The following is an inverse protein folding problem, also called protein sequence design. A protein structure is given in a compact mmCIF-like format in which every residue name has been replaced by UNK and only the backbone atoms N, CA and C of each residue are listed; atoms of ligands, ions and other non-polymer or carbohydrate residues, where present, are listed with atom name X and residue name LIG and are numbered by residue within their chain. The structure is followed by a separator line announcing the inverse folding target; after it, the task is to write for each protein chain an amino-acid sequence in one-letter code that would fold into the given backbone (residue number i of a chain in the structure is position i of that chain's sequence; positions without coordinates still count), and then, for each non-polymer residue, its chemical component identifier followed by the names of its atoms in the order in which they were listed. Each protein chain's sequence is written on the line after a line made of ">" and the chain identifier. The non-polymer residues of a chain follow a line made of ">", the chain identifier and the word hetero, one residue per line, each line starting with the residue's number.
data_IF_569591063729
#
_entry.id   IF_569591063729
#
_cell.length_a   1.000
_cell.length_b   1.000
_cell.length_c   1.000
_cell.angle_alpha   90.00
_cell.angle_beta   90.00
_cell.angle_gamma   90.00
#
_symmetry.space_group_name_H-M   'P 1'
#
loop_
_entity.id
_entity.type
_entity.pdbx_description
1 polymer ?
#
# COMPACT_ATOMS: atom_id res chain seq x y z
N UNK A 1 -15.92 13.70 -19.84
CA UNK A 1 -15.46 12.76 -19.28
C UNK A 1 -15.99 11.85 -18.38
N UNK A 2 -15.68 10.47 -18.84
CA UNK A 2 -16.68 9.02 -18.03
C UNK A 2 -15.58 8.90 -16.85
N UNK A 3 -16.23 9.53 -15.60
CA UNK A 3 -15.65 8.94 -14.45
C UNK A 3 -15.50 7.64 -14.64
N UNK A 4 -14.34 7.48 -14.29
CA UNK A 4 -14.03 5.82 -13.66
C UNK A 4 -14.65 5.07 -12.08
N UNK A 5 -15.39 4.17 -12.54
CA UNK A 5 -15.94 3.93 -10.97
C UNK A 5 -15.25 3.22 -10.37
N UNK A 6 -13.74 3.07 -10.20
CA UNK A 6 -13.58 2.60 -9.49
C UNK A 6 -12.00 3.43 -8.88
N UNK A 7 -12.57 5.30 -9.81
CA UNK A 7 -11.36 5.97 -9.04
C UNK A 7 -9.87 5.86 -10.00
N UNK A 8 -9.31 6.89 -9.66
CA UNK A 8 -8.08 7.15 -10.76
C UNK A 8 -6.76 7.45 -9.83
N UNK A 9 -5.85 6.80 -9.82
CA UNK A 9 -4.23 7.62 -10.14
C UNK A 9 -3.70 8.28 -10.88
N UNK A 10 -3.18 9.21 -11.27
CA UNK A 10 -2.51 9.57 -11.95
C UNK A 10 -1.50 10.71 -11.93
N UNK A 11 -0.47 10.69 -12.21
CA UNK A 11 0.98 11.62 -12.47
C UNK A 11 1.24 11.88 -13.71
N UNK A 12 1.41 13.71 -13.59
CA UNK A 12 1.66 14.46 -15.40
C UNK A 12 2.53 15.28 -14.82
N UNK A 13 4.12 14.93 -15.65
CA UNK A 13 5.06 14.85 -15.00
C UNK A 13 5.77 15.40 -13.96
N UNK A 14 5.39 15.02 -12.73
CA UNK A 14 5.68 15.26 -11.38
C UNK A 14 7.27 15.19 -11.46
N UNK A 15 7.79 16.16 -10.63
CA UNK A 15 8.87 16.76 -10.27
C UNK A 15 9.06 16.85 -8.44
N UNK A 16 10.05 16.53 -7.78
CA UNK A 16 9.60 16.41 -6.66
C UNK A 16 11.33 16.96 -5.85
N UNK A 17 11.74 17.70 -5.48
CA UNK A 17 13.31 17.88 -4.65
C UNK A 17 13.22 17.98 -3.06
N UNK A 18 14.29 17.46 -2.23
CA UNK A 18 14.45 17.62 -1.07
C UNK A 18 14.79 19.59 -0.83
N UNK A 19 14.26 19.74 0.51
CA UNK A 19 15.27 21.04 0.68
C UNK A 19 16.77 21.28 0.68
N UNK A 20 17.09 20.36 0.69
CA UNK A 20 18.66 20.04 0.45
C UNK A 20 18.89 19.86 -1.26
N UNK A 21 18.15 20.61 -1.89
CA UNK A 21 18.21 20.51 -3.44
C UNK A 21 18.42 19.19 -4.37
N UNK A 22 18.21 17.84 -3.10
CA UNK A 22 18.46 17.00 -4.57
C UNK A 22 16.93 16.39 -4.71
N UNK A 23 16.67 16.78 -6.40
CA UNK A 23 15.66 16.21 -6.86
C UNK A 23 15.77 14.52 -6.86
N UNK A 24 14.55 13.62 -6.22
CA UNK A 24 14.76 12.40 -6.02
C UNK A 24 13.12 12.01 -7.17
N UNK A 25 12.18 12.97 -7.22
CA UNK A 25 11.06 12.68 -8.69
C UNK A 25 11.53 13.46 -9.48
N UNK A 26 11.96 13.47 -11.08
CA UNK A 26 11.76 13.83 -12.28
C UNK A 26 11.09 13.96 -12.86
N UNK A 27 9.96 14.23 -13.20
CA UNK A 27 9.19 14.20 -14.95
C UNK A 27 8.63 13.27 -14.48
N UNK A 28 7.87 12.69 -13.82
CA UNK A 28 7.37 11.19 -13.42
C UNK A 28 5.81 11.25 -13.72
N UNK A 29 5.58 10.56 -14.65
CA UNK A 29 4.48 10.13 -15.11
C UNK A 29 3.83 8.70 -15.29
N UNK A 30 3.08 8.23 -14.68
CA UNK A 30 2.04 7.42 -14.51
C UNK A 30 0.51 7.34 -14.08
N UNK A 31 -0.16 6.46 -14.51
CA UNK A 31 -1.95 5.85 -14.38
C UNK A 31 -1.70 5.00 -14.00
N UNK A 32 -2.74 4.44 -12.83
CA UNK A 32 -3.57 3.59 -12.58
C UNK A 32 -4.85 3.60 -12.48
N UNK A 33 -5.83 2.70 -12.96
CA UNK A 33 -6.98 3.32 -13.52
C UNK A 33 -8.23 1.82 -13.51
N UNK A 34 -7.17 1.37 -12.48
CA UNK A 34 -8.56 0.00 -12.28
C UNK A 34 -7.80 -0.92 -11.22
N UNK A 35 -8.41 -1.33 -10.03
CA UNK A 35 -8.33 -1.75 -8.80
C UNK A 35 -7.43 -2.67 -8.94
N UNK A 36 -6.71 -3.26 -8.11
CA UNK A 36 -5.59 -4.59 -8.64
C UNK A 36 -4.41 -4.44 -7.31
N UNK A 37 -3.58 -5.28 -7.41
CA UNK A 37 -2.18 -5.26 -6.86
C UNK A 37 -1.00 -4.83 -7.82
N UNK A 38 -0.68 -3.49 -7.70
CA UNK A 38 0.49 -2.94 -8.30
C UNK A 38 1.80 -2.91 -7.36
N UNK A 39 2.50 -3.44 -8.14
CA UNK A 39 3.92 -3.21 -7.35
C UNK A 39 5.10 -2.40 -8.26
N UNK A 40 5.44 -2.03 -6.77
CA UNK A 40 6.80 -1.15 -7.41
C UNK A 40 8.39 -1.56 -6.82
N UNK A 41 9.21 -1.70 -7.94
CA UNK A 41 10.76 -1.85 -7.39
C UNK A 41 11.44 -0.56 -7.67
N UNK A 42 12.82 -1.18 -6.97
CA UNK A 42 13.42 -0.10 -7.31
C UNK A 42 14.91 0.22 -6.33
N UNK A 43 15.87 0.59 -6.65
CA UNK A 43 17.08 0.49 -5.93
C UNK A 43 16.69 1.69 -4.74
N UNK A 44 17.50 1.33 -3.31
CA UNK A 44 17.43 2.19 -2.21
C UNK A 44 18.05 3.35 -2.71
N UNK A 45 16.80 4.46 -1.91
CA UNK A 45 17.06 5.90 -2.16
C UNK A 45 16.28 6.35 -3.75
N UNK A 46 16.24 5.51 -4.82
CA UNK A 46 15.05 5.94 -5.76
C UNK A 46 14.07 6.51 -5.85
N UNK A 47 13.26 6.95 -4.37
CA UNK A 47 12.43 7.89 -4.53
C UNK A 47 10.86 7.30 -4.32
N UNK A 48 10.87 5.41 -4.00
CA UNK A 48 10.00 4.91 -3.85
C UNK A 48 9.04 5.23 -2.27
N UNK A 49 9.29 5.66 -1.24
CA UNK A 49 8.38 6.03 -0.15
C UNK A 49 8.47 7.73 -0.40
N UNK A 50 9.10 8.36 -0.95
CA UNK A 50 8.86 9.75 -1.40
C UNK A 50 7.81 10.08 -2.72
N UNK A 51 7.55 8.81 -3.41
CA UNK A 51 6.58 8.66 -4.30
C UNK A 51 5.18 8.26 -3.29
N UNK A 52 4.98 7.58 -2.28
CA UNK A 52 4.15 6.75 -1.66
C UNK A 52 3.81 8.69 -0.41
N UNK A 53 4.46 9.94 -0.34
CA UNK A 53 4.45 11.05 0.55
C UNK A 53 3.56 11.71 -0.51
N UNK A 54 3.71 11.80 -1.65
CA UNK A 54 3.06 12.67 -2.83
C UNK A 54 1.84 12.05 -3.53
N UNK A 55 1.66 10.92 -3.10
CA UNK A 55 0.51 9.81 -3.52
C UNK A 55 -0.33 10.53 -2.19
N UNK A 56 0.29 10.69 -0.98
CA UNK A 56 -0.72 10.42 0.67
C UNK A 56 -1.05 12.20 0.62
N UNK A 57 -0.37 12.95 -0.29
CA UNK A 57 -0.44 14.72 0.08
C UNK A 57 0.00 15.00 1.29
N UNK A 58 1.10 14.32 1.89
CA UNK A 58 1.80 14.51 3.03
C UNK A 58 2.91 15.64 2.91
N UNK A 59 3.46 15.64 0.77
CA UNK A 59 4.37 16.58 0.52
C UNK A 59 3.66 17.21 -0.55
N UNK A 60 3.99 17.80 -1.24
CA UNK A 60 3.62 18.33 -2.39
C UNK A 60 4.45 18.79 -3.69
N UNK A 61 4.84 18.56 -4.70
CA UNK A 61 5.23 18.24 -6.14
C UNK A 61 5.79 19.90 -6.22
N UNK A 62 6.83 19.89 -6.49
CA UNK A 62 7.63 21.25 -7.36
C UNK A 62 6.90 21.62 -8.65
N UNK A 63 6.58 20.62 -9.49
CA UNK A 63 6.37 20.73 -10.94
C UNK A 63 4.92 19.37 -11.07
N UNK A 64 4.36 19.84 -12.45
CA UNK A 64 3.35 18.72 -12.73
C UNK A 64 2.35 18.66 -11.91
N UNK A 65 1.66 17.54 -11.51
CA UNK A 65 0.21 17.35 -11.50
C UNK A 65 0.20 15.74 -10.69
N UNK A 66 -0.34 15.92 -9.87
CA UNK A 66 -0.67 14.64 -9.30
C UNK A 66 -2.83 14.70 -9.07
N UNK A 67 -3.34 13.78 -9.95
CA UNK A 67 -4.63 13.79 -9.70
C UNK A 67 -5.13 12.33 -8.83
N UNK A 68 -5.59 12.30 -7.60
CA UNK A 68 -5.82 11.04 -6.94
C UNK A 68 -7.30 11.02 -6.75
N UNK A 69 -8.72 10.48 -7.16
CA UNK A 69 -9.74 10.25 -6.63
C UNK A 69 -9.83 9.14 -5.80
N UNK A 70 -9.31 8.62 -5.42
CA UNK A 70 -8.84 7.17 -4.38
C UNK A 70 -8.46 8.18 -2.91
N UNK A 71 -9.01 7.97 -1.84
CA UNK A 71 -8.31 7.81 -0.41
C UNK A 71 -7.17 7.04 0.27
N UNK A 72 -6.40 7.12 -0.08
CA UNK A 72 -4.65 6.60 0.25
C UNK A 72 -4.71 6.38 2.24
N UNK A 73 -4.28 5.33 2.05
CA UNK A 73 -3.55 4.53 3.33
C UNK A 73 -2.07 4.24 3.39
N UNK A 74 -1.56 4.62 4.16
CA UNK A 74 -0.13 4.34 4.32
C UNK A 74 0.32 3.08 5.02
N UNK A 75 0.79 1.93 5.15
CA UNK A 75 0.91 0.73 5.74
C UNK A 75 2.75 0.96 6.06
N UNK A 76 3.31 0.93 6.70
CA UNK A 76 4.86 1.06 6.52
C UNK A 76 5.54 0.13 7.22
N UNK A 77 6.69 -0.34 6.85
CA UNK A 77 7.73 -1.57 6.70
C UNK A 77 7.65 -2.45 8.46
N UNK A 78 7.70 -1.54 9.21
CA UNK A 78 7.40 -2.12 10.47
C UNK A 78 6.05 -1.32 11.58
N UNK A 79 5.31 -2.22 11.33
CA UNK A 79 3.83 -2.08 12.22
C UNK A 79 3.62 -1.23 13.31
N UNK A 80 5.17 -1.30 14.04
CA UNK A 80 5.23 -1.13 15.66
C UNK A 80 5.01 0.35 15.55
N UNK A 81 5.84 0.69 14.47
CA UNK A 81 6.19 2.81 14.29
C UNK A 81 4.35 2.99 13.70
N UNK A 82 3.54 2.15 13.99
CA UNK A 82 1.99 2.74 13.99
C UNK A 82 0.78 2.21 14.70
N UNK A 83 1.15 1.47 15.35
CA UNK A 83 0.03 0.64 16.16
C UNK A 83 0.36 1.20 17.68
N UNK A 84 -0.60 2.27 18.10
CA UNK A 84 -0.44 2.95 19.12
C UNK A 84 -0.81 2.70 20.40
N UNK A 85 -2.40 1.48 20.34
CA UNK A 85 -3.32 1.23 21.27
C UNK A 85 -2.79 -0.05 21.86
N UNK A 86 -3.22 -0.40 23.29
CA UNK A 86 -3.08 -1.85 23.54
C UNK A 86 -3.91 -3.16 23.13
N UNK A 87 -4.83 -2.81 22.11
CA UNK A 87 -5.78 -3.70 22.04
C UNK A 87 -5.84 -3.84 20.65
N UNK A 88 -6.65 -4.61 19.92
CA UNK A 88 -6.44 -4.62 18.20
C UNK A 88 -8.24 -3.77 18.39
N UNK A 89 -8.55 -3.91 19.26
CA UNK A 89 -10.54 -3.12 19.10
C UNK A 89 -9.99 -1.66 19.24
N UNK A 90 -9.22 -1.30 20.30
CA UNK A 90 -9.15 0.23 20.79
C UNK A 90 -7.55 0.76 19.13
N UNK A 91 -7.18 -0.09 18.55
CA UNK A 91 -6.30 0.32 17.66
C UNK A 91 -7.24 0.78 16.18
N UNK A 92 -8.40 -0.33 16.03
CA UNK A 92 -9.46 0.21 14.89
C UNK A 92 -9.97 1.08 15.27
N UNK A 93 -10.49 1.34 16.12
CA UNK A 93 -11.11 2.05 16.79
C UNK A 93 -11.22 3.45 16.71
N UNK A 94 -9.67 4.22 16.50
CA UNK A 94 -8.98 5.02 16.13
C UNK A 94 -8.66 5.26 14.66
N UNK A 95 -8.87 4.79 13.82
CA UNK A 95 -8.96 4.62 12.47
C UNK A 95 -10.36 4.61 11.73
N UNK A 96 -11.71 4.30 12.70
CA UNK A 96 -12.76 4.66 12.03
C UNK A 96 -13.03 6.07 11.92
N UNK A 97 -14.03 6.33 10.81
CA UNK A 97 -13.97 7.89 10.22
C UNK A 97 -15.41 8.34 11.18
N UNK A 98 -15.14 9.60 11.67
CA UNK A 98 -16.06 9.95 12.63
C UNK A 98 -17.43 9.90 12.51
N UNK A 99 -18.33 10.41 11.13
CA UNK A 99 -18.99 10.05 10.70
C UNK A 99 -19.65 9.05 10.60
N UNK A 100 -19.18 7.85 11.37
CA UNK A 100 -19.55 6.66 11.48
C UNK A 100 -20.71 6.25 13.41
N UNK A 101 -21.92 5.73 12.77
CA UNK A 101 -22.94 5.95 14.03
C UNK A 101 -21.88 4.89 15.27
N UNK A 102 -22.10 5.26 16.17
CA UNK A 102 -21.45 4.54 17.58
C UNK A 102 -21.88 2.84 17.33
N UNK A 103 -23.32 2.74 17.24
CA UNK A 103 -23.46 1.53 17.47
C UNK A 103 -23.40 0.67 16.49
N UNK A 104 -22.71 1.22 15.04
CA UNK A 104 -21.84 0.63 13.91
C UNK A 104 -20.73 -0.11 14.18
N UNK A 105 -19.75 0.58 14.82
CA UNK A 105 -18.28 0.58 15.40
C UNK A 105 -17.79 -0.86 15.47
N UNK A 106 -19.16 -2.09 16.35
CA UNK A 106 -18.33 -2.80 16.40
C UNK A 106 -18.47 -4.01 15.36
N UNK A 107 -19.47 -4.04 14.73
CA UNK A 107 -19.78 -4.71 12.89
C UNK A 107 -18.58 -4.18 12.48
N UNK A 108 -18.24 -3.23 12.09
CA UNK A 108 -17.02 -2.78 11.16
C UNK A 108 -15.74 -3.15 11.36
N UNK A 109 -15.41 -2.73 12.91
CA UNK A 109 -13.98 -3.68 13.20
C UNK A 109 -14.38 -5.06 13.07
N UNK A 110 -15.00 -5.62 13.40
CA UNK A 110 -14.97 -6.88 13.35
C UNK A 110 -14.77 -7.66 11.99
N UNK A 111 -15.52 -6.74 11.07
CA UNK A 111 -15.32 -7.19 9.33
C UNK A 111 -14.46 -7.05 8.96
N UNK A 112 -13.45 -5.54 9.27
CA UNK A 112 -12.08 -5.36 9.12
C UNK A 112 -10.85 -6.62 9.46
N UNK A 113 -11.52 -6.71 10.99
CA UNK A 113 -10.51 -8.04 11.26
C UNK A 113 -10.80 -9.33 10.41
N UNK A 114 -12.05 -9.58 10.09
CA UNK A 114 -12.01 -10.93 9.30
C UNK A 114 -11.80 -10.48 7.93
N UNK A 115 -11.74 -9.49 7.43
CA UNK A 115 -11.22 -9.21 6.22
C UNK A 115 -9.55 -9.72 6.02
N UNK A 116 -8.89 -9.37 6.85
CA UNK A 116 -7.25 -9.71 7.24
C UNK A 116 -7.05 -10.75 7.96
N UNK A 117 -7.83 -12.30 7.97
CA UNK A 117 -8.43 -13.31 9.09
C UNK A 117 -7.44 -12.88 10.50
N UNK A 118 -8.21 -11.92 11.09
CA UNK A 118 -8.21 -11.54 12.51
C UNK A 118 -9.30 -11.82 13.41
N UNK A 119 -9.99 -12.29 12.55
CA UNK A 119 -11.79 -11.91 13.04
C UNK A 119 -11.98 -12.76 14.56
N UNK A 120 -10.89 -13.39 15.49
CA UNK A 120 -11.42 -13.71 16.67
C UNK A 120 -10.35 -13.16 17.15
N UNK A 121 -9.45 -12.08 16.89
CA UNK A 121 -8.48 -10.92 17.84
C UNK A 121 -9.28 -9.61 18.38
N UNK A 122 -10.37 -9.62 18.20
CA UNK A 122 -10.95 -8.43 18.82
C UNK A 122 -10.16 -7.93 19.85
N UNK A 123 -10.46 -8.24 20.56
CA UNK A 123 -9.45 -7.51 22.18
C UNK A 123 -8.82 -8.47 23.29
N UNK A 124 -7.53 -8.97 21.91
CA UNK A 124 -6.26 -9.10 21.83
C UNK A 124 -5.51 -8.42 21.88
N UNK A 125 -4.19 -7.97 23.12
CA UNK A 125 -3.46 -7.00 23.40
C UNK A 125 -2.47 -7.33 22.21
N UNK A 126 -2.26 -6.02 21.72
CA UNK A 126 -0.89 -5.80 20.07
C UNK A 126 0.25 -6.03 20.48
N UNK A 127 0.74 -6.53 21.86
CA UNK A 127 2.40 -6.96 22.03
C UNK A 127 2.21 -8.09 22.15
N UNK A 128 0.88 -8.92 22.38
CA UNK A 128 0.84 -10.65 22.10
C UNK A 128 1.36 -10.93 20.82
N UNK A 129 0.70 -9.96 19.78
CA UNK A 129 0.64 -10.40 17.91
C UNK A 129 1.95 -10.95 17.96
N UNK A 130 2.02 -11.82 16.96
CA UNK A 130 3.51 -12.03 15.81
C UNK A 130 3.31 -10.74 14.92
N UNK A 131 4.45 -10.53 14.53
CA UNK A 131 4.88 -9.62 13.38
C UNK A 131 3.72 -9.40 11.98
N UNK A 132 3.64 -10.84 11.39
CA UNK A 132 2.73 -11.10 10.50
C UNK A 132 1.11 -10.69 11.00
N UNK A 133 0.82 -11.06 12.07
CA UNK A 133 -0.34 -10.53 12.88
C UNK A 133 -0.52 -8.92 13.05
N UNK A 134 0.04 -8.44 13.69
CA UNK A 134 0.31 -6.52 13.72
C UNK A 134 0.27 -5.74 12.35
N UNK A 135 1.17 -6.75 11.07
CA UNK A 135 0.89 -5.88 9.68
C UNK A 135 -0.15 -6.32 9.19
N UNK A 136 -1.31 -7.24 9.48
CA UNK A 136 -2.49 -7.67 8.82
C UNK A 136 -3.26 -6.48 10.04
N UNK A 137 -3.52 -6.36 11.09
CA UNK A 137 -3.69 -5.46 12.10
C UNK A 137 -3.26 -3.68 11.62
N UNK A 138 -2.55 -3.61 10.85
CA UNK A 138 -2.17 -2.06 10.10
C UNK A 138 -3.18 -2.04 8.82
N UNK A 139 -3.25 -3.37 8.55
CA UNK A 139 -3.84 -3.42 6.99
C UNK A 139 -5.51 -3.12 7.29
N UNK A 140 -5.69 -3.80 8.66
CA UNK A 140 -7.47 -3.85 8.93
C UNK A 140 -7.49 -2.33 9.54
N UNK A 141 -6.61 -1.33 9.76
CA UNK A 141 -6.93 0.02 10.27
C UNK A 141 -7.03 0.66 9.06
N UNK A 142 -6.43 0.36 7.88
CA UNK A 142 -6.71 1.28 6.08
C UNK A 142 -7.97 0.83 5.69
N UNK A 143 -8.51 -0.39 5.98
CA UNK A 143 -9.75 -0.77 5.63
C UNK A 143 -11.15 -0.36 6.39
N UNK A 144 -10.65 -0.19 7.73
CA UNK A 144 -11.48 0.55 8.23
C UNK A 144 -12.01 1.78 8.60
N UNK A 145 -10.95 2.72 8.06
CA UNK A 145 -11.05 4.04 7.77
C UNK A 145 -11.43 4.53 6.04
N UNK A 146 -11.88 3.29 5.68
CA UNK A 146 -12.60 3.21 4.36
C UNK A 146 -11.78 4.02 3.35
N UNK A 147 -10.64 3.30 3.33
CA UNK A 147 -9.67 3.33 2.89
C UNK A 147 -9.58 2.81 1.43
N UNK A 148 -9.72 3.27 0.19
CA UNK A 148 -9.52 2.14 -1.50
C UNK A 148 -8.22 2.38 -1.79
N UNK A 149 -7.21 2.86 -1.54
CA UNK A 149 -5.83 2.73 -1.87
C UNK A 149 -4.77 2.61 -0.31
N UNK A 150 -4.10 1.31 -0.66
CA UNK A 150 -3.17 1.08 0.00
C UNK A 150 -1.82 1.53 -0.41
N UNK A 151 -1.27 2.37 0.85
CA UNK A 151 0.25 2.36 0.48
C UNK A 151 1.49 1.51 1.28
N UNK A 152 1.71 0.20 0.23
CA UNK A 152 2.45 -0.35 1.31
C UNK A 152 3.50 -0.62 0.97
N UNK A 153 4.41 0.17 2.08
CA UNK A 153 6.02 0.58 2.09
C UNK A 153 6.68 -0.87 2.70
N UNK A 154 6.96 -2.04 1.88
CA UNK A 154 7.58 -2.89 2.43
C UNK A 154 7.39 -3.74 3.58
N UNK A 155 5.69 -3.85 3.05
CA UNK A 155 5.11 -4.52 4.59
C UNK A 155 5.49 -6.14 4.38
N UNK A 156 6.53 -6.51 3.79
CA UNK A 156 6.89 -8.04 4.41
C UNK A 156 8.55 -8.21 4.54
N UNK A 157 9.39 -7.33 4.43
CA UNK A 157 10.08 -6.94 4.52
C UNK A 157 10.88 -7.59 6.32
N UNK A 158 9.97 -7.29 7.18
CA UNK A 158 11.15 -8.28 8.51
C UNK A 158 10.08 -9.26 9.33
N UNK A 159 9.19 -9.94 8.15
CA UNK A 159 8.59 -11.03 8.87
C UNK A 159 9.08 -12.53 8.02
N UNK A 160 8.78 -13.43 8.64
CA UNK A 160 9.44 -15.09 8.83
C UNK A 160 8.62 -15.35 6.84
N UNK A 161 8.80 -16.04 6.05
CA UNK A 161 8.63 -16.58 4.75
C UNK A 161 6.40 -17.03 5.42
N UNK A 162 6.18 -17.56 5.97
CA UNK A 162 5.24 -17.72 6.21
C UNK A 162 3.83 -16.75 6.42
N UNK A 163 4.22 -15.77 7.71
CA UNK A 163 4.02 -14.55 7.48
C UNK A 163 3.68 -13.68 6.65
N UNK A 164 4.87 -13.58 5.31
CA UNK A 164 4.88 -12.90 4.17
C UNK A 164 3.92 -13.58 3.46
N UNK A 165 3.69 -14.40 3.23
CA UNK A 165 3.14 -15.36 2.20
C UNK A 165 1.42 -14.75 2.57
N UNK A 166 1.15 -14.99 4.02
CA UNK A 166 -0.36 -14.49 4.50
C UNK A 166 -0.58 -12.85 4.55
N UNK A 167 0.15 -12.01 4.73
CA UNK A 167 -0.09 -10.60 4.40
C UNK A 167 0.09 -10.53 2.53
N UNK A 168 0.68 -11.33 1.79
CA UNK A 168 0.31 -10.77 0.97
C UNK A 168 -1.11 -11.51 -0.03
N UNK A 169 -1.42 -12.67 0.54
CA UNK A 169 -3.21 -13.40 0.37
C UNK A 169 -3.74 -12.54 0.52
N UNK A 170 -3.33 -11.53 1.98
CA UNK A 170 -4.57 -10.92 2.28
C UNK A 170 -4.99 -9.60 1.84
N UNK A 171 -3.90 -9.38 0.87
CA UNK A 171 -3.97 -8.06 -0.25
C UNK A 171 -4.42 -8.34 -1.47
N UNK A 172 -4.00 -9.43 -1.75
CA UNK A 172 -4.57 -10.38 -2.70
C UNK A 172 -5.99 -10.02 -2.91
N UNK A 173 -6.64 -11.00 -1.37
CA UNK A 173 -8.43 -10.95 -1.00
C UNK A 173 -8.92 -9.43 -1.37
N UNK A 174 -8.44 -8.50 -0.64
CA UNK A 174 -8.65 -7.02 -0.68
C UNK A 174 -8.45 -6.53 -1.90
N UNK A 175 -7.78 -6.76 -2.86
CA UNK A 175 -7.68 -6.28 -4.16
C UNK A 175 -8.51 -6.92 -5.18
N UNK A 176 -8.63 -8.37 -5.05
CA UNK A 176 -9.77 -9.19 -6.29
C UNK A 176 -10.87 -9.26 -6.03
N UNK A 177 -11.38 -8.85 -4.75
CA UNK A 177 -12.71 -9.99 -4.12
C UNK A 177 -14.19 -8.15 -3.79
N UNK A 178 -15.43 -8.70 -4.03
CA UNK A 178 -16.03 -8.29 -3.36
C UNK A 178 -16.37 -7.23 -4.52
N UNK A 179 -17.68 -6.11 -4.38
CA UNK A 179 -18.17 -4.88 -4.58
C UNK A 179 -17.26 -3.90 -5.15
N UNK A 180 -16.17 -3.62 -4.63
CA UNK A 180 -15.76 -2.32 -4.29
C UNK A 180 -14.64 -2.93 -3.65
N UNK A 181 -13.84 -3.78 -4.87
CA UNK A 181 -12.04 -4.01 -4.80
C UNK A 181 -10.67 -2.78 -4.12
N UNK A 182 -9.87 -2.95 -3.48
CA UNK A 182 -9.23 -2.20 -3.22
C UNK A 182 -7.83 -1.58 -4.16
N UNK A 183 -7.62 -0.72 -4.46
CA UNK A 183 -6.23 -0.71 -5.06
C UNK A 183 -5.12 -0.39 -4.24
N UNK A 184 -4.18 -1.52 -4.37
CA UNK A 184 -2.99 -1.35 -3.42
C UNK A 184 -1.56 -0.73 -4.74
N UNK A 185 -0.60 -0.58 -4.03
CA UNK A 185 0.61 -0.05 -4.41
C UNK A 185 1.39 -0.59 -3.69
N UNK A 186 2.20 -1.75 -4.02
CA UNK A 186 3.00 -2.15 -2.63
C UNK A 186 4.76 -1.93 -3.16
N UNK A 187 5.29 -1.57 -2.56
CA UNK A 187 6.75 -1.77 -2.33
C UNK A 187 8.02 -2.63 -2.09
N UNK A 188 8.43 -3.21 -3.12
CA UNK A 188 9.06 -4.18 -2.63
C UNK A 188 10.71 -4.27 -3.00
N UNK A 189 11.70 -5.48 -2.44
CA UNK A 189 12.93 -5.53 -2.59
C UNK A 189 12.91 -7.12 -3.24
N UNK A 190 11.69 -8.00 -2.75
CA UNK A 190 11.90 -8.91 -3.03
C UNK A 190 10.78 -9.61 -4.42
N UNK A 191 11.93 -10.13 -5.38
CA UNK A 191 11.36 -10.29 -6.53
C UNK A 191 9.95 -11.50 -6.79
N UNK A 192 10.82 -12.42 -6.19
CA UNK A 192 9.33 -13.34 -5.81
C UNK A 192 7.52 -12.84 -5.70
N UNK A 193 7.78 -12.05 -4.93
CA UNK A 193 6.64 -10.89 -4.82
C UNK A 193 5.55 -10.41 -6.69
N UNK A 194 6.72 -10.44 -7.24
CA UNK A 194 6.14 -9.60 -8.56
C UNK A 194 5.26 -10.43 -9.35
N UNK A 195 5.26 -11.93 -9.14
CA UNK A 195 4.86 -12.95 -9.82
C UNK A 195 3.25 -13.34 -9.04
N UNK A 196 3.00 -12.29 -8.39
CA UNK A 196 1.37 -12.53 -7.55
C UNK A 196 1.05 -10.97 -7.37
N UNK A 197 1.52 -9.87 -8.97
CA UNK A 197 0.41 -9.05 -8.84
C UNK A 197 0.16 -8.78 -10.34
N UNK A 198 -1.47 -7.91 -10.46
CA UNK A 198 -1.90 -7.80 -11.25
C UNK A 198 -0.54 -6.30 -12.57
N UNK A 199 0.18 -6.05 -11.73
CA UNK A 199 1.12 -5.30 -12.54
C UNK A 199 2.25 -4.75 -11.61
N UNK A 200 3.63 -4.76 -12.44
CA UNK A 200 4.73 -4.04 -11.79
C UNK A 200 5.38 -2.77 -12.66
N UNK A 201 6.34 -2.44 -11.86
CA UNK A 201 6.90 -1.47 -12.72
C UNK A 201 8.19 -0.63 -11.73
N UNK A 202 9.16 -0.18 -12.50
CA UNK A 202 10.47 -0.02 -11.85
C UNK A 202 10.32 1.51 -11.81
N UNK A 203 10.98 2.24 -10.48
CA UNK A 203 11.20 3.25 -10.06
C UNK A 203 13.11 3.15 -10.29
N UNK A 204 13.10 4.23 -11.51
CA UNK A 204 14.40 4.38 -11.52
C UNK A 204 15.40 5.87 -11.88
N UNK A 205 16.19 6.54 -11.22
CA UNK A 205 16.38 8.07 -11.41
C UNK A 205 15.14 8.81 -11.45
N UNK A 206 14.35 8.94 -10.67
CA UNK A 206 12.88 9.46 -10.32
C UNK A 206 11.91 9.01 -11.60
N UNK A 207 11.90 8.00 -12.06
CA UNK A 207 10.76 8.20 -13.02
C UNK A 207 10.67 6.52 -12.93
N UNK A 208 9.55 6.47 -13.36
CA UNK A 208 8.65 4.99 -13.07
C UNK A 208 8.38 4.39 -14.59
N UNK A 209 9.26 3.29 -14.86
CA UNK A 209 8.60 2.47 -16.52
C UNK A 209 7.29 2.75 -16.71
N UNK A 210 7.24 1.96 -17.34
CA UNK A 210 5.62 1.49 -17.88
C UNK A 210 5.13 0.50 -16.74
N UNK A 211 3.63 0.09 -16.57
CA UNK A 211 3.26 -1.14 -16.11
C UNK A 211 3.50 -2.49 -17.07
N UNK A 212 4.28 -3.39 -16.62
CA UNK A 212 4.14 -4.00 -17.06
C UNK A 212 3.88 -5.71 -16.32
N UNK A 213 3.37 -6.99 -16.87
CA UNK A 213 3.31 -8.20 -16.23
C UNK A 213 4.52 -8.15 -15.23
N UNK A 214 3.76 -8.58 -13.52
CA UNK A 214 4.83 -9.07 -12.71
C UNK A 214 5.84 -9.87 -13.26
N UNK A 215 5.69 -11.17 -14.07
CA UNK A 215 6.65 -11.91 -14.53
C UNK A 215 7.39 -11.37 -15.63
N UNK A 216 7.32 -10.52 -16.20
CA UNK A 216 8.06 -9.65 -17.25
C UNK A 216 9.12 -9.07 -16.63
N UNK A 217 8.92 -8.12 -15.37
CA UNK A 217 9.91 -7.33 -14.58
C UNK A 217 10.44 -7.97 -13.81
N UNK A 218 10.05 -9.33 -12.99
CA UNK A 218 10.60 -10.38 -12.47
C UNK A 218 12.30 -10.91 -13.53
N UNK A 219 11.44 -11.61 -14.74
CA UNK A 219 12.87 -11.72 -15.43
C UNK A 219 13.79 -10.38 -16.28
N UNK A 220 13.46 -9.30 -16.17
CA UNK A 220 14.04 -8.54 -16.16
C UNK A 220 15.20 -8.20 -15.53
N UNK A 221 14.30 -8.05 -14.26
CA UNK A 221 15.38 -7.89 -12.72
C UNK A 221 16.54 -9.05 -12.99
N UNK A 222 16.24 -10.27 -13.11
CA UNK A 222 16.99 -11.29 -12.74
C UNK A 222 17.95 -11.20 -13.99
N UNK A 223 17.55 -10.92 -15.07
CA UNK A 223 18.91 -11.08 -16.16
C UNK A 223 19.28 -9.55 -15.81
N UNK A 224 19.60 -8.71 -15.08
CA UNK A 224 20.09 -7.65 -14.45
C UNK A 224 20.87 -7.73 -13.84
N UNK A 225 20.29 -8.59 -12.72
CA UNK A 225 21.76 -9.62 -11.45
C UNK A 225 22.68 -10.08 -11.48
N UNK A 226 22.62 -10.74 -13.26
CA UNK A 226 23.39 -12.17 -13.53
C UNK A 226 24.39 -11.40 -14.18
N UNK A 227 24.73 -10.45 -14.63
CA UNK A 227 25.35 -9.10 -15.31
C UNK A 227 26.46 -8.73 -14.43
#
# INVERSE_FOLDING_TARGET
>A
MKTNEFGDLEFDKVSFSWPNGFRVIDQCSFSIKKPGLWMLVGANGSGKSTLFRLISGVIRPDTGKIFCSLRPSLVYQNPDHQLLMPTCKSELMLCVPKTIPQRNLFDLIQLALEKVDLGEMLDRPIHTLSGGQKQRLAIAGAVVSNSNLLLLDEPTALLDPQSQNSVLKVVQKLTSSGTNPITAIWITHRLEELLFCDGAAILKNGRISKWNSGSKVFQELKSLALR
#
